data_IF_253152643077
#
_entry.id   IF_253152643077
#
_cell.length_a   1.000
_cell.length_b   1.000
_cell.length_c   1.000
_cell.angle_alpha   90.00
_cell.angle_beta   90.00
_cell.angle_gamma   90.00
#
_symmetry.space_group_name_H-M   'P 1'
#
loop_
_entity.id
_entity.type
_entity.pdbx_description
1 polymer ?
#
# COMPACT_ATOMS: atom_id res chain seq x y z
N UNK A 1 -36.63 48.65 24.12
CA UNK A 1 -35.55 48.66 24.19
C UNK A 1 -34.94 46.91 24.31
N UNK A 2 -35.27 46.03 22.82
CA UNK A 2 -34.96 44.70 22.91
C UNK A 2 -34.09 44.34 22.86
N UNK A 3 -34.05 43.04 24.04
CA UNK A 3 -32.73 42.29 24.22
C UNK A 3 -32.56 41.60 22.96
N UNK A 4 -30.94 41.76 23.03
CA UNK A 4 -30.39 40.70 22.27
C UNK A 4 -30.46 38.77 22.30
N UNK A 5 -30.15 37.90 21.68
CA UNK A 5 -29.39 36.69 21.29
C UNK A 5 -30.06 35.41 20.98
N UNK A 6 -30.37 35.06 19.83
CA UNK A 6 -30.17 33.81 19.32
C UNK A 6 -29.02 33.13 18.42
N UNK A 7 -28.50 32.16 19.11
CA UNK A 7 -28.08 30.74 18.97
C UNK A 7 -26.71 31.01 18.29
N UNK A 8 -25.82 30.58 19.68
CA UNK A 8 -24.37 29.51 19.50
C UNK A 8 -24.73 28.91 18.35
N UNK A 9 -23.35 28.82 17.04
CA UNK A 9 -23.33 27.37 15.84
C UNK A 9 -22.20 27.06 16.49
N UNK A 10 -21.98 25.66 17.03
CA UNK A 10 -21.29 24.81 17.10
C UNK A 10 -20.53 24.63 15.71
N UNK A 11 -19.03 25.07 16.07
CA UNK A 11 -18.17 24.53 14.65
C UNK A 11 -17.53 23.36 15.42
N UNK A 12 -17.82 22.04 14.61
CA UNK A 12 -17.16 20.38 14.68
C UNK A 12 -15.67 20.74 15.05
N UNK A 13 -15.49 19.63 16.44
CA UNK A 13 -14.27 19.32 16.33
C UNK A 13 -13.35 18.30 15.37
N UNK A 14 -12.49 18.71 14.79
CA UNK A 14 -11.77 17.95 13.53
C UNK A 14 -11.20 16.73 14.75
N UNK A 15 -12.01 15.46 14.91
CA UNK A 15 -11.29 14.76 15.44
C UNK A 15 -10.13 14.04 14.36
N UNK A 16 -8.74 14.50 15.08
CA UNK A 16 -7.76 13.69 14.00
C UNK A 16 -7.70 12.67 14.39
N UNK A 17 -8.69 11.37 13.16
CA UNK A 17 -8.42 10.02 13.60
C UNK A 17 -6.55 9.52 13.50
N UNK A 18 -6.04 9.06 14.82
CA UNK A 18 -4.84 8.77 15.04
C UNK A 18 -5.28 7.52 15.17
N UNK A 19 -5.03 6.11 13.75
CA UNK A 19 -4.89 4.97 13.94
C UNK A 19 -3.98 4.48 15.35
N UNK A 20 -4.93 4.43 16.71
CA UNK A 20 -4.94 3.94 17.63
C UNK A 20 -4.35 1.81 17.33
N UNK A 21 -3.18 1.89 16.84
CA UNK A 21 -3.26 0.46 16.74
C UNK A 21 -3.61 -0.30 18.42
N UNK A 22 -3.55 -1.29 18.55
CA UNK A 22 -3.92 -2.25 19.66
C UNK A 22 -2.60 -2.41 20.09
N UNK A 23 -1.47 -2.45 21.20
CA UNK A 23 -0.70 -2.61 22.10
C UNK A 23 -1.43 -3.93 22.56
N UNK A 24 -0.56 -5.39 21.70
CA UNK A 24 -0.71 -6.10 22.82
C UNK A 24 0.35 -6.78 23.64
N UNK A 25 -0.30 -5.93 25.09
CA UNK A 25 0.36 -6.24 26.00
C UNK A 25 1.23 -8.23 25.99
N UNK A 26 2.65 -7.52 25.89
CA UNK A 26 3.07 -9.45 26.13
C UNK A 26 2.70 -9.58 27.85
N UNK A 27 2.12 -10.96 27.80
CA UNK A 27 2.59 -11.39 29.11
C UNK A 27 2.93 -12.57 29.15
N UNK A 28 3.15 -12.86 30.71
CA UNK A 28 4.22 -14.10 31.06
C UNK A 28 3.27 -15.05 32.25
N UNK A 29 3.22 -16.31 31.75
CA UNK A 29 2.15 -17.30 32.57
C UNK A 29 2.98 -18.12 33.13
N UNK A 30 2.90 -18.11 34.75
CA UNK A 30 3.92 -18.84 35.35
C UNK A 30 3.78 -20.55 35.81
N UNK A 31 3.82 -21.19 34.89
CA UNK A 31 3.98 -22.72 35.66
C UNK A 31 4.54 -22.98 37.07
N UNK A 32 3.68 -23.45 38.62
CA UNK A 32 3.94 -23.70 39.22
C UNK A 32 4.28 -25.48 39.36
N UNK A 33 5.92 -26.19 39.83
CA UNK A 33 6.12 -27.30 39.68
C UNK A 33 6.68 -27.77 41.23
N UNK A 34 5.69 -28.72 41.46
CA UNK A 34 6.03 -29.28 42.97
C UNK A 34 6.54 -30.74 42.72
N UNK A 35 7.94 -31.36 43.32
CA UNK A 35 8.70 -32.84 42.71
C UNK A 35 8.85 -33.40 44.34
N UNK A 36 8.53 -34.68 44.30
CA UNK A 36 9.27 -34.94 45.51
C UNK A 36 10.74 -36.35 45.40
N UNK A 37 11.67 -36.47 46.19
CA UNK A 37 12.31 -37.29 45.95
C UNK A 37 12.61 -39.12 45.52
N UNK A 38 11.24 -39.16 45.82
CA UNK A 38 11.34 -40.82 44.70
C UNK A 38 10.71 -40.57 43.33
N UNK A 39 10.83 -39.12 42.49
CA UNK A 39 9.87 -39.19 41.51
C UNK A 39 11.14 -38.90 40.57
N UNK A 40 11.60 -39.42 39.24
CA UNK A 40 12.09 -39.22 38.03
C UNK A 40 12.06 -37.89 37.51
N UNK A 41 13.40 -37.21 37.21
CA UNK A 41 13.06 -35.89 36.55
C UNK A 41 12.13 -35.82 35.66
N UNK A 42 11.03 -34.74 35.55
CA UNK A 42 9.96 -34.59 34.73
C UNK A 42 10.44 -33.80 33.80
N UNK A 43 10.03 -33.50 32.66
CA UNK A 43 10.06 -32.34 31.84
C UNK A 43 8.40 -31.73 31.50
N UNK A 44 8.47 -30.09 31.55
CA UNK A 44 7.16 -29.76 31.20
C UNK A 44 7.98 -28.75 30.19
N UNK A 45 6.96 -28.29 29.27
CA UNK A 45 6.81 -26.95 27.88
C UNK A 45 6.53 -25.77 28.41
N UNK A 46 7.15 -25.11 27.44
CA UNK A 46 7.14 -23.53 28.15
C UNK A 46 6.43 -22.99 26.77
N UNK A 47 5.65 -22.74 26.59
CA UNK A 47 5.35 -21.50 25.46
C UNK A 47 5.73 -20.55 25.23
N UNK A 48 6.23 -20.08 23.95
CA UNK A 48 6.93 -18.62 23.32
C UNK A 48 6.41 -18.06 22.59
N UNK A 49 5.57 -16.94 23.02
CA UNK A 49 4.54 -16.02 21.77
C UNK A 49 4.97 -15.10 21.44
N UNK A 50 5.01 -14.68 20.25
CA UNK A 50 5.81 -13.51 19.35
C UNK A 50 4.36 -12.98 18.51
N UNK A 51 3.75 -12.13 18.63
CA UNK A 51 2.71 -11.84 17.95
C UNK A 51 2.77 -10.60 17.21
N UNK A 52 2.86 -10.07 16.08
CA UNK A 52 3.65 -8.96 15.64
C UNK A 52 2.21 -8.42 14.43
N UNK A 53 1.76 -7.20 14.33
CA UNK A 53 0.58 -6.93 13.18
C UNK A 53 1.55 -6.68 11.89
N UNK A 54 1.01 -7.31 11.24
CA UNK A 54 1.43 -7.46 9.74
C UNK A 54 1.59 -5.25 9.36
N UNK A 55 2.93 -4.91 8.69
CA UNK A 55 3.33 -3.79 8.37
C UNK A 55 3.77 -3.90 6.42
N UNK A 56 3.57 -2.99 5.76
CA UNK A 56 4.09 -2.85 4.45
C UNK A 56 4.60 -1.75 4.13
N UNK A 57 5.10 -1.54 3.09
CA UNK A 57 5.89 -0.20 2.12
C UNK A 57 5.41 -0.01 0.78
N UNK A 58 5.39 0.65 0.07
CA UNK A 58 4.64 0.16 -1.53
C UNK A 58 5.38 1.49 -2.19
N UNK A 59 6.45 1.31 -2.92
CA UNK A 59 7.48 2.44 -4.06
C UNK A 59 7.01 2.58 -5.21
N UNK A 60 6.34 3.09 -5.48
CA UNK A 60 5.26 3.40 -7.18
C UNK A 60 6.39 4.72 -7.78
N UNK A 61 6.66 4.56 -9.04
CA UNK A 61 6.85 5.75 -9.72
C UNK A 61 6.24 7.41 -9.41
N UNK A 62 7.01 8.31 -9.29
CA UNK A 62 6.14 9.33 -8.86
C UNK A 62 5.84 10.30 -10.36
N UNK A 63 6.96 9.71 -11.83
CA UNK A 63 6.84 10.25 -12.91
C UNK A 63 7.07 9.47 -13.90
N UNK A 64 6.29 9.31 -14.87
CA UNK A 64 7.36 8.11 -15.96
C UNK A 64 7.17 9.44 -16.94
N UNK A 65 8.57 9.11 -17.81
CA UNK A 65 8.50 10.11 -19.48
C UNK A 65 9.00 8.72 -20.43
N UNK A 66 8.14 8.99 -21.65
CA UNK A 66 7.90 8.07 -22.39
C UNK A 66 8.74 8.42 -23.62
N UNK A 67 9.40 6.89 -24.43
CA UNK A 67 10.86 7.78 -25.28
C UNK A 67 10.12 7.55 -26.49
N UNK A 68 11.16 7.59 -27.27
CA UNK A 68 10.68 7.79 -28.93
C UNK A 68 9.64 6.55 -29.34
N UNK A 69 9.51 5.41 -28.88
CA UNK A 69 9.01 4.51 -29.12
C UNK A 69 7.41 4.86 -28.66
N UNK A 70 7.24 5.83 -27.60
CA UNK A 70 6.04 6.15 -26.85
C UNK A 70 5.77 5.29 -25.98
N UNK A 71 6.74 4.70 -25.55
CA UNK A 71 6.20 3.66 -24.43
C UNK A 71 7.49 4.03 -23.23
N UNK A 72 7.47 3.74 -22.16
CA UNK A 72 8.30 3.14 -21.04
C UNK A 72 8.08 2.46 -19.66
N UNK A 73 9.45 1.63 -19.61
CA UNK A 73 8.90 0.87 -18.53
C UNK A 73 9.24 1.55 -17.02
N UNK A 74 8.37 0.91 -15.88
CA UNK A 74 8.56 1.27 -14.36
C UNK A 74 8.40 -0.16 -13.64
N UNK A 75 8.98 0.03 -12.40
CA UNK A 75 8.83 -0.42 -11.24
C UNK A 75 8.38 -0.19 -10.25
N UNK A 76 7.29 -1.39 -9.44
CA UNK A 76 6.69 -1.36 -8.19
C UNK A 76 7.82 -2.17 -7.32
N UNK A 77 7.98 -1.79 -5.65
CA UNK A 77 8.67 -2.20 -5.20
C UNK A 77 8.08 -2.56 -4.02
N UNK A 78 7.71 -3.95 -3.55
CA UNK A 78 6.84 -3.95 -2.12
C UNK A 78 7.70 -4.72 -0.74
N UNK A 79 7.63 -4.09 0.50
CA UNK A 79 9.03 -4.57 1.02
C UNK A 79 7.87 -4.26 2.78
N UNK A 80 8.26 -5.17 3.28
CA UNK A 80 7.98 -5.49 4.58
C UNK A 80 7.85 -6.06 5.66
N UNK A 81 6.98 -6.65 6.64
CA UNK A 81 6.72 -7.87 7.42
C UNK A 81 5.52 -8.15 7.72
N UNK A 82 5.01 -9.60 7.04
CA UNK A 82 3.50 -9.42 6.80
C UNK A 82 3.34 -10.95 6.89
N UNK A 83 2.26 -11.52 7.93
CA UNK A 83 2.06 -12.90 7.80
C UNK A 83 1.83 -13.58 6.72
N UNK A 84 2.02 -14.90 6.85
CA UNK A 84 1.91 -15.45 5.23
C UNK A 84 1.06 -16.05 5.26
N UNK A 85 -0.37 -15.60 5.86
CA UNK A 85 -1.63 -16.01 5.48
C UNK A 85 -1.82 -14.49 4.90
N UNK A 86 -1.29 -13.20 4.30
CA UNK A 86 -1.46 -12.00 3.91
C UNK A 86 -0.50 -11.49 2.76
N UNK A 87 -1.10 -11.33 1.89
CA UNK A 87 -0.27 -10.44 0.23
C UNK A 87 -0.94 -9.08 0.33
N UNK A 88 0.02 -8.87 -0.40
CA UNK A 88 -0.10 -7.18 -1.01
C UNK A 88 -0.36 -7.05 -2.48
N UNK A 89 -1.54 -6.06 -2.67
CA UNK A 89 -1.63 -6.41 -4.03
C UNK A 89 -2.04 -4.99 -4.53
N UNK A 90 -1.03 -4.56 -5.57
CA UNK A 90 -0.98 -3.56 -6.12
C UNK A 90 -0.18 -2.91 -7.75
N UNK A 91 -1.78 -2.65 -8.35
CA UNK A 91 -2.46 -2.89 -9.59
C UNK A 91 -2.68 -1.41 -10.17
N UNK A 92 -2.36 -1.04 -10.92
CA UNK A 92 -2.62 0.55 -11.97
C UNK A 92 -3.71 0.13 -12.36
N UNK A 93 -4.30 1.55 -12.63
CA UNK A 93 -5.38 1.66 -13.96
C UNK A 93 -4.90 1.31 -15.33
N UNK A 94 -5.75 0.74 -15.82
CA UNK A 94 -5.52 -0.14 -17.22
C UNK A 94 -5.39 0.80 -18.03
N UNK A 95 -5.97 2.31 -18.23
CA UNK A 95 -5.45 3.43 -19.22
C UNK A 95 -6.04 4.77 -18.36
N UNK A 96 -5.37 5.96 -19.31
CA UNK A 96 -5.56 7.07 -18.45
C UNK A 96 -5.44 7.76 -19.65
N UNK A 97 -6.60 8.87 -19.88
CA UNK A 97 -6.13 9.93 -20.92
C UNK A 97 -5.00 10.94 -20.72
N UNK A 98 -3.86 11.31 -21.93
CA UNK A 98 -3.07 12.18 -22.27
C UNK A 98 -3.25 13.39 -22.93
N UNK A 99 -3.58 14.29 -21.99
CA UNK A 99 -4.05 15.74 -22.57
C UNK A 99 -2.54 16.68 -22.77
N UNK A 100 -3.17 17.35 -24.26
CA UNK A 100 -2.28 17.96 -25.43
C UNK A 100 -2.08 19.11 -23.97
N UNK A 101 -1.30 19.81 -23.68
CA UNK A 101 -0.55 21.10 -22.95
C UNK A 101 -0.39 22.29 -23.68
N UNK A 102 -0.75 22.27 -25.32
CA UNK A 102 -0.57 23.53 -26.16
C UNK A 102 -2.01 24.34 -25.67
N UNK A 103 -1.66 25.45 -25.93
CA UNK A 103 -2.82 27.13 -25.24
C UNK A 103 -4.19 26.40 -25.84
N UNK A 104 -5.10 26.63 -25.25
CA UNK A 104 -6.44 26.24 -25.22
C UNK A 104 -6.74 27.33 -26.51
N UNK A 105 -7.61 26.14 -27.35
CA UNK A 105 -8.08 26.46 -28.88
C UNK A 105 -7.22 25.65 -29.99
N UNK A 106 -5.99 25.14 -29.39
CA UNK A 106 -4.84 24.51 -30.37
C UNK A 106 -4.79 23.42 -29.81
N UNK A 107 -5.36 22.65 -28.77
CA UNK A 107 -4.75 21.60 -28.24
C UNK A 107 -5.71 20.59 -29.66
N UNK A 108 -4.53 19.61 -29.32
CA UNK A 108 -5.28 18.13 -30.20
C UNK A 108 -6.01 17.37 -29.08
N UNK A 109 -6.97 16.37 -29.82
CA UNK A 109 -8.04 15.77 -28.88
C UNK A 109 -6.90 14.81 -28.23
N UNK A 110 -7.28 14.41 -27.06
CA UNK A 110 -6.73 13.34 -26.22
C UNK A 110 -6.54 12.15 -26.60
N UNK A 111 -5.40 11.93 -26.12
CA UNK A 111 -4.68 9.95 -26.60
C UNK A 111 -4.91 9.42 -25.49
N UNK A 112 -5.69 8.09 -25.50
CA UNK A 112 -5.37 7.27 -24.64
C UNK A 112 -4.38 6.45 -24.87
N UNK A 113 -3.78 6.43 -23.81
CA UNK A 113 -2.80 6.00 -22.63
C UNK A 113 -3.32 4.63 -22.50
N UNK A 114 -2.37 3.23 -22.53
CA UNK A 114 -2.38 2.01 -21.77
C UNK A 114 -1.28 1.62 -20.61
N UNK A 115 -1.74 1.34 -19.66
CA UNK A 115 -0.69 0.62 -18.26
C UNK A 115 -1.09 -0.76 -18.22
N UNK A 116 0.20 -1.26 -18.38
CA UNK A 116 0.42 -2.93 -18.15
C UNK A 116 1.34 -3.28 -17.06
N UNK A 117 0.65 -4.21 -16.40
CA UNK A 117 1.85 -4.98 -15.00
C UNK A 117 0.92 -6.01 -14.86
N UNK A 118 2.04 -7.10 -15.46
CA UNK A 118 1.53 -8.75 -15.57
C UNK A 118 1.30 -9.25 -14.19
N UNK A 119 1.96 -9.02 -12.80
CA UNK A 119 1.91 -9.62 -11.96
C UNK A 119 1.99 -8.40 -10.62
N UNK A 120 0.65 -8.07 -10.32
CA UNK A 120 0.13 -7.25 -9.13
C UNK A 120 -0.03 -7.68 -7.76
N UNK A 121 0.13 -9.13 -8.11
CA UNK A 121 0.24 -9.96 -6.22
C UNK A 121 2.04 -9.60 -5.65
N UNK A 122 2.00 -9.35 -4.29
CA UNK A 122 3.27 -9.91 -3.52
C UNK A 122 2.78 -10.70 -2.55
N UNK A 123 3.25 -11.92 -2.38
CA UNK A 123 3.42 -12.79 -1.63
C UNK A 123 4.23 -12.85 -0.10
N UNK A 124 3.92 -12.85 0.75
CA UNK A 124 4.55 -12.83 2.27
C UNK A 124 6.17 -13.05 1.95
N UNK A 125 6.46 -13.83 1.14
CA UNK A 125 7.76 -14.09 0.58
C UNK A 125 8.50 -13.43 -0.27
N UNK A 126 7.33 -12.75 -1.52
CA UNK A 126 8.12 -11.32 -1.85
C UNK A 126 8.81 -10.32 -1.01
N UNK A 127 7.65 -9.83 0.02
CA UNK A 127 7.26 -8.77 1.02
C UNK A 127 8.43 -8.48 1.76
N UNK A 128 8.29 -9.78 2.44
CA UNK A 128 9.76 -10.09 3.94
C UNK A 128 11.22 -10.35 2.80
N UNK A 129 11.30 -9.96 1.67
CA UNK A 129 12.66 -9.94 1.56
C UNK A 129 13.40 -8.31 1.91
N UNK A 130 14.65 -8.92 2.43
CA UNK A 130 15.29 -7.74 3.27
C UNK A 130 15.04 -6.07 1.95
N UNK A 131 15.71 -6.34 0.99
CA UNK A 131 15.07 -5.12 -0.02
C UNK A 131 14.02 -5.26 -0.67
N UNK A 132 12.57 -5.86 -0.41
CA UNK A 132 11.33 -6.56 -0.78
C UNK A 132 11.63 -6.96 -2.61
N UNK A 133 10.60 -7.01 -3.01
CA UNK A 133 10.50 -7.35 -4.30
C UNK A 133 10.28 -6.32 -5.55
N UNK A 134 10.92 -6.18 -6.67
CA UNK A 134 10.61 -5.67 -7.84
C UNK A 134 9.45 -6.20 -8.94
N UNK A 135 8.10 -5.78 -9.26
CA UNK A 135 7.42 -5.92 -9.97
C UNK A 135 7.38 -5.10 -11.24
N UNK A 136 8.00 -5.30 -12.58
CA UNK A 136 7.68 -4.19 -13.81
C UNK A 136 6.38 -4.16 -14.01
N UNK A 137 6.42 -3.39 -15.14
CA UNK A 137 5.42 -2.56 -15.59
C UNK A 137 5.88 -1.73 -16.89
N UNK A 138 4.31 -1.51 -17.64
CA UNK A 138 4.94 -0.61 -18.89
C UNK A 138 3.90 -0.15 -19.14
N UNK A 139 4.07 1.42 -19.79
CA UNK A 139 3.53 2.59 -20.00
C UNK A 139 3.40 2.67 -21.40
N UNK A 140 2.41 2.64 -22.44
CA UNK A 140 2.12 2.84 -23.53
C UNK A 140 1.35 3.81 -24.40
N UNK A 141 1.71 4.84 -25.22
CA UNK A 141 0.73 6.00 -25.38
C UNK A 141 1.08 5.97 -27.55
N UNK A 142 0.90 4.89 -27.81
CA UNK A 142 1.23 4.93 -29.58
C UNK A 142 0.67 6.03 -30.13
N UNK A 143 0.06 6.60 -30.22
CA UNK A 143 -1.35 7.29 -30.83
C UNK A 143 -0.71 9.08 -30.56
N UNK A 144 0.52 9.14 -29.50
CA UNK A 144 0.79 10.71 -29.36
C UNK A 144 1.48 11.21 -30.58
N UNK A 145 1.71 12.63 -30.95
CA UNK A 145 2.05 13.09 -31.91
C UNK A 145 2.86 13.94 -31.09
N UNK A 146 4.14 15.12 -32.04
CA UNK A 146 4.95 16.14 -31.33
C UNK A 146 4.37 17.14 -30.87
N UNK A 147 4.72 17.65 -29.17
CA UNK A 147 3.95 18.45 -28.40
C UNK A 147 4.47 18.07 -27.34
N UNK A 148 3.59 18.95 -26.28
CA UNK A 148 3.67 18.54 -24.71
C UNK A 148 2.57 18.05 -24.36
N UNK A 149 2.37 16.30 -23.97
CA UNK A 149 1.42 15.58 -23.06
C UNK A 149 1.72 15.24 -22.39
N UNK A 150 0.13 15.48 -21.20
CA UNK A 150 0.39 14.94 -19.76
C UNK A 150 -0.64 14.44 -19.14
N UNK A 151 -0.39 12.80 -18.77
CA UNK A 151 -1.96 12.57 -18.18
C UNK A 151 -1.17 11.73 -16.64
N UNK A 152 -2.34 11.25 -15.78
CA UNK A 152 -2.20 10.83 -15.14
C UNK A 152 -2.50 9.35 -14.49
N UNK A 153 -2.38 8.66 -13.99
CA UNK A 153 -3.09 7.22 -13.26
C UNK A 153 -3.08 7.13 -11.91
N UNK A 154 -3.69 6.24 -11.19
CA UNK A 154 -3.64 5.92 -9.71
C UNK A 154 -3.07 4.19 -9.71
N UNK A 155 -2.86 4.37 -8.98
CA UNK A 155 -1.93 2.73 -8.47
C UNK A 155 -3.96 2.31 -7.42
N UNK A 156 -3.94 1.21 -6.89
CA UNK A 156 -5.03 0.38 -6.14
C UNK A 156 -4.10 -0.26 -5.37
N UNK A 157 -3.96 0.25 -3.78
CA UNK A 157 -2.81 -0.94 -3.03
C UNK A 157 -3.62 -1.28 -1.95
N UNK A 158 -3.41 -2.69 -1.72
CA UNK A 158 -4.56 -3.05 -0.63
C UNK A 158 -3.49 -4.35 0.28
N UNK A 159 -3.74 -4.55 1.53
CA UNK A 159 -3.17 -5.64 2.38
C UNK A 159 -4.34 -6.96 2.29
N UNK A 160 -4.19 -8.14 2.02
CA UNK A 160 -5.68 -9.03 1.09
C UNK A 160 -4.80 -10.60 2.65
N UNK A 161 -6.29 -11.04 2.29
CA UNK A 161 -5.68 -12.64 2.57
C UNK A 161 -5.43 -13.42 1.41
N UNK A 162 -4.36 -14.56 1.45
CA UNK A 162 -3.89 -15.21 0.31
C UNK A 162 -5.79 -16.04 0.11
N UNK A 163 -6.08 -15.71 -0.96
CA UNK A 163 -7.20 -16.88 -1.54
C UNK A 163 -6.86 -18.61 -1.75
#
# INVERSE_FOLDING_TARGET
MNMNKFMTAVMAGTMIMGNTMPVFAATTENQGVNQTEAEAGTKRDTEVLYTQTSTFSVTIPKKIVLGETKESDYNVNVKGDISSDKQVKVAPDTNFNMTDQATVGTKKADVEATVTQDITIWSSADVCKTNGTDKAGNVAAPGLTSGSWAGTFEFSIALEDVQ
#
